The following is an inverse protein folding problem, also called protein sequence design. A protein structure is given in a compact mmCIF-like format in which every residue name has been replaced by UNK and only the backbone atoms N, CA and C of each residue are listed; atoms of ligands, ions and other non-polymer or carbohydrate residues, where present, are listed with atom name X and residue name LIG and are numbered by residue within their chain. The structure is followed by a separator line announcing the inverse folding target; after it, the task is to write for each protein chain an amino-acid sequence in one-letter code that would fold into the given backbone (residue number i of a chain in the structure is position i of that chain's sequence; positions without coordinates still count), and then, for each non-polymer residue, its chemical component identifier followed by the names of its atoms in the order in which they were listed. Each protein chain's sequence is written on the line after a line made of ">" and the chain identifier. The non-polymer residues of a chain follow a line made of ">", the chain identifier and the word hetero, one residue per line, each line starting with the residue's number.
data_IF_828484399508
#
_entry.id   IF_828484399508
#
_cell.length_a   1.000
_cell.length_b   1.000
_cell.length_c   1.000
_cell.angle_alpha   90.00
_cell.angle_beta   90.00
_cell.angle_gamma   90.00
#
_symmetry.space_group_name_H-M   'P 1'
#
loop_
_entity.id
_entity.type
_entity.pdbx_description
1 polymer ?
#
# COMPACT_ATOMS: atom_id res chain seq x y z
N UNK A 1 1.52 22.90 -11.33
CA UNK A 1 0.61 23.60 -10.57
C UNK A 1 -0.35 22.75 -10.22
N UNK A 2 0.23 22.66 -8.93
CA UNK A 2 -0.50 22.03 -7.32
C UNK A 2 -1.57 22.40 -6.53
N UNK A 3 -2.55 22.80 -7.30
CA UNK A 3 -4.04 23.46 -6.63
C UNK A 3 -3.45 22.68 -5.23
N UNK A 4 -3.07 22.85 -4.65
CA UNK A 4 -2.87 22.72 -3.15
C UNK A 4 -4.85 23.47 -2.86
N UNK A 5 -5.95 22.19 -2.46
CA UNK A 5 -6.88 23.30 -2.11
C UNK A 5 -6.23 23.46 -0.48
N UNK A 6 -6.72 25.38 -0.56
CA UNK A 6 -6.09 26.13 0.84
C UNK A 6 -6.91 25.49 1.54
N UNK A 7 -6.49 25.32 2.34
CA UNK A 7 -7.34 24.69 3.85
C UNK A 7 -7.63 26.28 4.30
N UNK A 8 -8.88 26.60 3.46
CA UNK A 8 -9.45 27.81 3.14
C UNK A 8 -10.33 28.51 3.87
N UNK A 9 -9.50 28.26 5.53
CA UNK A 9 -10.29 29.07 6.37
C UNK A 9 -8.85 29.17 7.88
N UNK A 10 -8.22 30.57 6.98
CA UNK A 10 -7.42 31.30 8.30
C UNK A 10 -8.24 32.02 8.83
N UNK A 11 -9.53 31.84 9.31
CA UNK A 11 -10.39 32.61 9.82
C UNK A 11 -9.67 32.36 11.35
N UNK A 12 -9.61 34.13 11.69
CA UNK A 12 -9.28 34.79 12.88
C UNK A 12 -10.44 35.93 13.23
N UNK A 13 -10.71 35.80 14.56
CA UNK A 13 -11.52 37.07 15.08
C UNK A 13 -10.85 38.05 14.56
N UNK A 14 -12.35 39.16 14.41
CA UNK A 14 -11.91 40.61 14.31
C UNK A 14 -11.47 41.06 15.39
N UNK A 15 -11.94 40.83 17.08
CA UNK A 15 -11.01 41.21 17.72
C UNK A 15 -9.48 41.28 17.97
N UNK A 16 -8.86 42.19 18.35
CA UNK A 16 -7.46 42.06 18.16
C UNK A 16 -7.19 41.50 19.66
N UNK A 17 -7.47 41.81 20.60
CA UNK A 17 -7.58 40.85 21.66
C UNK A 17 -8.14 39.51 21.69
N UNK A 18 -8.46 38.57 20.73
CA UNK A 18 -8.62 37.63 20.75
C UNK A 18 -7.97 36.73 19.66
N UNK A 19 -7.03 37.29 18.82
CA UNK A 19 -6.20 36.71 18.03
C UNK A 19 -5.45 35.68 18.78
N UNK A 20 -5.20 35.09 19.77
CA UNK A 20 -4.62 34.52 20.58
C UNK A 20 -5.17 33.31 21.02
N UNK A 21 -6.47 33.43 20.82
CA UNK A 21 -7.30 32.07 21.47
C UNK A 21 -7.79 31.40 20.51
N UNK A 22 -7.98 30.13 20.67
CA UNK A 22 -8.48 29.22 19.84
C UNK A 22 -9.97 29.44 19.52
N UNK A 23 -9.77 28.82 17.83
CA UNK A 23 -11.20 28.43 17.73
C UNK A 23 -11.63 27.06 18.14
N UNK A 24 -12.79 27.19 19.02
CA UNK A 24 -13.75 25.75 18.83
C UNK A 24 -14.63 25.56 17.64
N UNK A 25 -14.64 24.30 16.98
CA UNK A 25 -15.66 23.57 16.28
C UNK A 25 -16.70 23.08 16.94
N UNK A 26 -18.14 23.72 16.68
CA UNK A 26 -19.35 22.99 16.92
C UNK A 26 -19.66 22.13 16.18
N UNK A 27 -19.94 20.99 15.92
CA UNK A 27 -19.94 19.77 14.98
C UNK A 27 -21.40 19.83 15.14
N UNK A 28 -22.11 19.71 15.85
CA UNK A 28 -23.55 19.39 16.26
C UNK A 28 -24.64 20.53 14.88
N UNK A 29 -23.87 21.70 15.95
CA UNK A 29 -24.23 23.21 14.99
C UNK A 29 -23.70 23.33 13.56
N UNK A 30 -22.97 22.96 13.57
CA UNK A 30 -21.81 23.02 12.40
C UNK A 30 -21.15 24.97 12.19
N UNK A 31 -21.47 25.15 13.67
CA UNK A 31 -20.78 26.66 13.68
C UNK A 31 -18.86 26.55 14.40
N UNK A 32 -18.07 27.54 13.97
CA UNK A 32 -16.79 27.95 14.42
C UNK A 32 -17.07 28.94 15.10
N UNK A 33 -16.87 28.91 16.54
CA UNK A 33 -17.00 30.13 17.51
C UNK A 33 -15.22 30.38 18.10
N UNK A 34 -14.92 31.75 18.27
CA UNK A 34 -13.72 32.33 19.13
C UNK A 34 -14.24 31.68 21.00
N UNK A 35 -12.89 31.30 21.46
CA UNK A 35 -12.73 30.43 22.59
C UNK A 35 -12.85 31.69 23.48
N UNK A 36 -12.33 32.81 22.92
CA UNK A 36 -12.28 34.20 23.78
C UNK A 36 -13.45 35.16 24.35
N UNK A 37 -14.35 35.10 23.00
CA UNK A 37 -15.63 36.63 22.93
C UNK A 37 -16.45 35.58 22.42
N UNK A 38 -16.62 34.41 22.04
CA UNK A 38 -17.95 33.42 22.01
C UNK A 38 -18.57 33.83 20.46
N UNK A 39 -17.90 34.92 19.99
CA UNK A 39 -18.17 34.84 18.43
C UNK A 39 -18.11 33.92 17.36
N UNK A 40 -19.50 33.78 16.84
CA UNK A 40 -19.80 32.68 15.59
C UNK A 40 -18.90 33.47 14.66
N UNK A 41 -17.70 32.96 14.15
CA UNK A 41 -16.86 33.12 12.93
C UNK A 41 -17.75 32.67 11.51
N UNK A 42 -17.79 31.31 11.82
CA UNK A 42 -18.79 30.30 11.05
C UNK A 42 -19.66 29.95 10.69
N UNK A 43 -20.61 30.13 10.31
CA UNK A 43 -22.12 29.21 10.32
C UNK A 43 -22.34 28.31 9.45
N UNK A 44 -23.54 27.13 9.79
CA UNK A 44 -23.56 26.36 8.86
C UNK A 44 -22.72 25.79 7.75
N UNK A 45 -21.48 25.23 8.59
CA UNK A 45 -20.71 24.38 8.01
C UNK A 45 -21.35 22.90 7.33
N UNK A 46 -20.94 22.51 6.10
CA UNK A 46 -21.83 21.56 5.47
C UNK A 46 -20.24 20.70 5.66
N UNK A 47 -21.37 19.60 6.42
CA UNK A 47 -20.20 18.27 6.71
C UNK A 47 -20.18 17.48 5.88
N UNK A 48 -18.42 17.86 4.97
CA UNK A 48 -18.54 16.61 3.27
C UNK A 48 -18.26 15.19 3.40
N UNK A 49 -17.95 15.51 5.00
CA UNK A 49 -17.51 13.98 5.07
C UNK A 49 -19.04 13.17 5.32
N UNK A 50 -20.29 13.60 5.20
CA UNK A 50 -21.47 12.94 5.46
C UNK A 50 -22.54 12.86 3.71
N UNK A 51 -21.48 12.61 3.10
CA UNK A 51 -21.73 11.87 1.79
C UNK A 51 -21.25 10.82 1.01
N UNK A 52 -20.41 10.41 1.83
CA UNK A 52 -19.96 8.87 1.76
C UNK A 52 -20.58 7.49 2.76
N UNK A 53 -22.17 7.30 1.98
CA UNK A 53 -22.60 6.16 2.97
C UNK A 53 -23.09 5.43 2.01
N UNK A 54 -21.75 4.43 2.63
CA UNK A 54 -21.68 3.59 2.13
C UNK A 54 -20.48 2.27 2.83
N UNK A 55 -20.42 1.20 3.90
CA UNK A 55 -19.63 0.43 4.18
C UNK A 55 -18.77 -0.54 3.38
N UNK A 56 -20.08 -1.11 2.26
CA UNK A 56 -19.53 -1.64 1.33
C UNK A 56 -19.51 -1.06 0.13
N UNK A 57 -19.15 -1.47 -0.53
CA UNK A 57 -18.96 -1.08 -2.54
C UNK A 57 -20.56 -1.48 -3.15
N UNK A 58 -20.83 -2.32 -2.64
CA UNK A 58 -22.50 -2.02 -3.26
C UNK A 58 -23.72 -1.24 -2.62
N UNK A 59 -22.93 -0.69 -1.13
CA UNK A 59 -24.10 0.17 -0.80
C UNK A 59 -23.26 1.58 -1.15
N UNK A 60 -22.34 1.83 -1.38
CA UNK A 60 -21.92 2.95 -1.74
C UNK A 60 -22.50 3.53 -3.55
N UNK A 61 -22.38 2.18 -4.17
CA UNK A 61 -23.06 2.27 -5.44
C UNK A 61 -24.12 2.69 -5.56
N UNK A 62 -24.89 2.05 -4.92
CA UNK A 62 -26.30 2.51 -4.59
C UNK A 62 -27.05 3.67 -3.81
N UNK A 63 -26.56 3.93 -3.02
CA UNK A 63 -26.67 5.09 -2.05
C UNK A 63 -25.96 6.08 -2.29
N UNK A 64 -24.78 6.09 -3.08
CA UNK A 64 -24.14 7.47 -3.20
C UNK A 64 -24.51 8.02 -4.54
N UNK A 65 -24.59 9.55 -4.12
CA UNK A 65 -25.48 10.60 -5.42
C UNK A 65 -23.92 10.89 -6.14
N UNK A 66 -22.87 10.72 -5.42
CA UNK A 66 -21.57 11.15 -6.47
C UNK A 66 -21.16 9.74 -6.68
N UNK A 67 -20.03 9.63 -7.77
CA UNK A 67 -19.07 8.45 -8.22
C UNK A 67 -17.95 8.11 -7.19
N UNK A 68 -17.51 7.26 -7.56
CA UNK A 68 -16.29 6.70 -6.56
C UNK A 68 -15.08 7.85 -6.09
N UNK A 69 -14.63 8.32 -4.94
CA UNK A 69 -13.53 8.71 -4.45
C UNK A 69 -12.15 9.00 -5.15
N UNK A 70 -11.53 10.11 -5.17
CA UNK A 70 -10.52 10.00 -6.05
C UNK A 70 -9.36 8.85 -5.85
N UNK A 71 -8.88 7.95 -6.11
CA UNK A 71 -7.92 7.41 -6.04
C UNK A 71 -6.37 7.27 -7.07
N UNK A 72 -5.64 7.44 -6.17
CA UNK A 72 -3.94 7.77 -6.90
C UNK A 72 -3.63 5.95 -8.05
N UNK A 73 -4.10 5.00 -7.40
CA UNK A 73 -4.47 3.89 -8.11
C UNK A 73 -5.14 3.91 -9.20
N UNK A 74 -6.53 4.29 -9.20
CA UNK A 74 -6.72 4.97 -10.69
C UNK A 74 -6.27 5.52 -11.92
N UNK A 75 -6.07 5.08 -12.89
CA UNK A 75 -6.09 6.33 -14.05
C UNK A 75 -6.90 7.27 -14.05
N UNK A 76 -6.21 8.39 -14.41
CA UNK A 76 -6.62 9.64 -14.26
C UNK A 76 -7.59 10.43 -13.02
N UNK A 77 -7.22 9.59 -12.02
CA UNK A 77 -7.58 10.07 -10.44
C UNK A 77 -9.24 9.47 -10.21
N UNK A 78 -9.62 8.56 -11.41
CA UNK A 78 -10.87 8.33 -11.34
C UNK A 78 -12.03 9.25 -11.99
N UNK A 79 -11.45 10.21 -12.80
CA UNK A 79 -12.02 11.15 -12.95
C UNK A 79 -12.65 10.96 -15.00
N UNK A 80 -12.08 10.16 -15.58
CA UNK A 80 -12.69 9.73 -17.19
C UNK A 80 -13.48 8.78 -16.93
N UNK A 81 -14.73 8.58 -17.42
CA UNK A 81 -15.67 7.53 -17.64
C UNK A 81 -15.21 6.46 -18.78
N UNK A 82 -15.82 5.51 -18.77
CA UNK A 82 -15.81 4.69 -19.99
C UNK A 82 -17.16 4.36 -20.07
N UNK A 83 -17.30 4.14 -21.45
CA UNK A 83 -18.49 3.66 -22.19
C UNK A 83 -18.79 2.77 -22.19
N UNK A 84 -19.85 2.34 -21.42
CA UNK A 84 -20.29 0.67 -21.02
C UNK A 84 -20.68 0.10 -21.34
N UNK A 85 -21.42 -1.12 -21.47
CA UNK A 85 -22.53 -2.07 -21.61
C UNK A 85 -23.38 -1.93 -23.16
N UNK A 86 -23.69 -3.12 -23.65
CA UNK A 86 -24.57 -2.24 -24.74
C UNK A 86 -26.23 -2.79 -24.41
N UNK A 87 -26.12 -2.29 -22.71
CA UNK A 87 -27.90 -1.74 -22.08
C UNK A 87 -28.05 -0.85 -21.74
N UNK A 88 -29.47 -0.53 -22.17
CA UNK A 88 -30.44 0.62 -21.87
C UNK A 88 -30.21 0.54 -19.92
N UNK A 89 -30.41 1.49 -19.43
CA UNK A 89 -30.59 2.04 -18.47
C UNK A 89 -31.66 1.12 -17.16
N UNK A 90 -32.59 0.48 -17.84
CA UNK A 90 -33.34 -0.72 -17.63
C UNK A 90 -33.04 -1.85 -17.64
N UNK A 91 -31.84 -2.19 -18.02
CA UNK A 91 -31.57 -3.83 -18.76
C UNK A 91 -31.47 -4.05 -19.59
N UNK A 92 -32.35 -3.59 -20.78
CA UNK A 92 -32.82 -4.17 -22.09
C UNK A 92 -31.43 -3.72 -22.79
N UNK A 93 -31.49 -5.12 -23.78
CA UNK A 93 -30.22 -4.88 -25.02
C UNK A 93 -30.84 -3.65 -25.85
N UNK A 94 -29.99 -3.35 -26.11
CA UNK A 94 -29.74 -2.24 -27.02
C UNK A 94 -29.95 -2.31 -28.77
N UNK A 95 -30.83 -1.68 -29.11
CA UNK A 95 -31.14 -1.90 -30.20
C UNK A 95 -30.16 -1.96 -31.18
N UNK A 96 -29.98 -3.27 -32.88
CA UNK A 96 -28.59 -2.72 -33.42
C UNK A 96 -27.74 -1.73 -34.05
N UNK A 97 -28.45 -0.84 -34.64
CA UNK A 97 -28.43 0.55 -35.28
C UNK A 97 -27.47 1.18 -33.89
N UNK A 98 -28.65 1.43 -32.48
CA UNK A 98 -27.47 2.07 -31.46
C UNK A 98 -26.56 1.34 -31.54
N UNK A 99 -26.19 -0.01 -31.22
CA UNK A 99 -25.26 -0.76 -30.65
C UNK A 99 -23.89 -0.23 -31.80
N UNK A 100 -24.33 -0.61 -33.19
CA UNK A 100 -23.27 0.25 -34.03
C UNK A 100 -22.49 1.47 -33.54
N UNK A 101 -23.58 2.31 -33.16
CA UNK A 101 -23.26 4.22 -33.18
C UNK A 101 -22.46 4.26 -31.41
N UNK A 102 -22.92 3.17 -30.85
CA UNK A 102 -21.86 3.32 -29.32
C UNK A 102 -20.75 2.56 -29.32
N UNK A 103 -20.30 1.33 -30.30
CA UNK A 103 -19.26 0.67 -31.02
C UNK A 103 -18.23 2.02 -32.00
N UNK A 104 -18.94 2.56 -32.59
CA UNK A 104 -18.25 3.72 -32.93
C UNK A 104 -18.05 4.29 -32.17
N UNK A 105 -18.63 5.38 -31.50
CA UNK A 105 -18.24 6.22 -30.32
C UNK A 105 -17.11 5.12 -28.82
N UNK A 106 -17.10 4.01 -28.79
CA UNK A 106 -16.11 3.35 -27.84
C UNK A 106 -14.72 3.64 -28.92
N UNK A 107 -14.54 3.25 -30.16
CA UNK A 107 -13.29 3.48 -30.61
C UNK A 107 -12.83 4.88 -30.74
N UNK A 108 -13.81 5.96 -30.69
CA UNK A 108 -13.56 7.21 -30.97
C UNK A 108 -12.47 8.06 -29.58
N UNK A 109 -13.66 7.12 -28.09
CA UNK A 109 -13.02 7.44 -26.78
C UNK A 109 -11.50 6.75 -26.91
N UNK A 110 -11.38 5.30 -27.32
CA UNK A 110 -10.42 4.92 -27.40
C UNK A 110 -8.59 5.83 -27.75
N UNK A 111 -9.06 6.03 -29.09
CA UNK A 111 -8.26 7.15 -29.35
C UNK A 111 -8.25 8.39 -29.70
N UNK A 112 -8.87 8.83 -28.94
CA UNK A 112 -8.67 10.19 -28.41
C UNK A 112 -7.73 10.38 -26.86
N UNK A 113 -7.90 9.36 -26.32
CA UNK A 113 -6.83 9.13 -25.25
C UNK A 113 -5.56 9.14 -25.78
N UNK A 114 -4.07 10.03 -25.31
CA UNK A 114 -3.23 9.28 -25.71
C UNK A 114 -2.46 8.48 -25.18
N UNK A 115 -1.51 8.34 -25.79
CA UNK A 115 -0.48 7.18 -25.69
C UNK A 115 -0.18 6.86 -24.23
N UNK A 116 0.55 8.08 -23.80
CA UNK A 116 1.31 8.32 -22.51
C UNK A 116 0.00 8.03 -21.12
N UNK A 117 -1.23 8.67 -21.57
CA UNK A 117 -2.35 8.43 -20.07
C UNK A 117 -2.50 6.68 -20.18
N UNK A 118 -2.28 5.67 -21.72
CA UNK A 118 -2.55 4.89 -22.19
C UNK A 118 -1.98 4.07 -21.28
N UNK A 119 -0.64 3.58 -21.51
CA UNK A 119 0.43 3.33 -20.67
C UNK A 119 0.51 3.43 -18.97
N UNK A 120 0.26 4.58 -18.41
CA UNK A 120 0.15 4.89 -17.28
C UNK A 120 -1.35 3.81 -16.60
N UNK A 121 -2.44 3.42 -17.63
CA UNK A 121 -3.46 2.99 -17.29
C UNK A 121 -2.95 1.54 -16.86
N UNK A 122 -2.66 1.12 -18.07
CA UNK A 122 -2.52 -0.33 -17.90
C UNK A 122 -1.15 -0.80 -16.51
N UNK A 123 -0.22 0.09 -16.61
CA UNK A 123 0.83 0.09 -15.21
C UNK A 123 -0.01 -0.23 -14.13
N UNK A 124 -0.65 0.49 -14.09
CA UNK A 124 -1.64 0.69 -12.63
C UNK A 124 -2.81 -0.79 -12.64
N UNK A 125 -3.37 -0.91 -13.61
CA UNK A 125 -4.13 -2.39 -13.37
C UNK A 125 -3.00 -3.11 -13.10
N UNK A 126 -2.33 -3.07 -13.70
CA UNK A 126 -0.85 -4.64 -13.32
C UNK A 126 -0.52 -4.13 -11.58
N UNK A 127 -0.71 -2.66 -11.16
CA UNK A 127 -0.24 -2.83 -10.20
C UNK A 127 -1.09 -3.28 -9.07
N UNK A 128 -2.74 -3.14 -9.18
CA UNK A 128 -3.50 -3.74 -8.42
C UNK A 128 -3.57 -4.98 -8.54
N UNK A 129 -3.20 -5.54 -9.73
CA UNK A 129 -2.96 -7.23 -9.70
C UNK A 129 -2.32 -7.59 -9.05
N UNK A 130 -1.13 -7.02 -8.91
CA UNK A 130 0.13 -7.47 -7.84
C UNK A 130 -0.17 -7.19 -6.36
N UNK A 131 -1.13 -6.09 -5.85
CA UNK A 131 -1.51 -5.90 -4.99
C UNK A 131 -2.51 -6.75 -4.14
N UNK A 132 -3.45 -7.31 -5.18
CA UNK A 132 -3.87 -8.25 -5.09
C UNK A 132 -3.99 -9.77 -4.51
N UNK A 133 -2.77 -10.19 -5.43
CA UNK A 133 -2.03 -11.55 -5.39
C UNK A 133 -1.39 -11.18 -4.13
N UNK A 134 -0.77 -10.42 -3.95
CA UNK A 134 -0.38 -10.15 -2.54
C UNK A 134 -0.47 -9.90 -1.35
N UNK A 135 -1.82 -9.94 -1.36
CA UNK A 135 -2.74 -9.43 -0.01
C UNK A 135 -1.92 -8.47 0.20
N UNK A 136 -1.85 -6.96 -0.10
CA UNK A 136 -1.43 -6.25 0.18
C UNK A 136 -2.60 -4.94 0.35
N UNK A 137 -2.47 -4.42 1.53
CA UNK A 137 -3.77 -3.45 1.82
C UNK A 137 -3.93 -2.37 0.78
N UNK A 138 -5.26 -1.52 0.58
CA UNK A 138 -5.27 -0.67 -0.25
C UNK A 138 -4.80 0.56 -0.24
N UNK A 139 -4.15 1.05 1.28
CA UNK A 139 -3.38 2.65 1.13
C UNK A 139 -2.10 2.29 1.04
N UNK A 140 -1.35 1.40 0.93
CA UNK A 140 -0.24 0.43 0.53
C UNK A 140 -0.35 0.70 -1.21
N UNK A 141 -1.04 0.12 -2.07
CA UNK A 141 -1.14 0.19 -3.37
C UNK A 141 -1.30 1.40 -3.71
N UNK A 142 -2.39 2.81 -3.13
CA UNK A 142 -2.59 3.70 -3.33
C UNK A 142 -0.90 4.50 -3.04
N UNK A 143 -0.43 4.01 -2.28
CA UNK A 143 1.39 5.12 -2.07
C UNK A 143 2.18 4.14 -3.12
N UNK A 144 2.37 3.17 -3.71
CA UNK A 144 2.85 2.43 -4.93
C UNK A 144 2.37 3.05 -6.02
N UNK A 145 1.38 3.36 -6.17
CA UNK A 145 1.02 3.91 -7.04
C UNK A 145 1.73 5.96 -7.68
N UNK A 146 1.50 6.33 -6.51
CA UNK A 146 2.27 7.61 -6.20
C UNK A 146 3.79 7.71 -6.32
N UNK A 147 4.46 6.87 -5.75
CA UNK A 147 5.65 6.45 -6.15
C UNK A 147 6.11 6.22 -7.87
N UNK A 148 5.10 5.21 -7.95
CA UNK A 148 5.28 5.09 -9.85
C UNK A 148 4.37 6.48 -10.61
N UNK A 149 3.87 7.22 -10.39
CA UNK A 149 3.72 8.25 -10.67
C UNK A 149 4.80 9.18 -11.05
N UNK A 150 6.08 9.99 -9.56
CA UNK A 150 6.50 10.38 -9.46
C UNK A 150 7.92 9.62 -10.25
N UNK A 151 8.23 8.78 -10.42
CA UNK A 151 9.06 8.01 -11.29
C UNK A 151 8.63 7.93 -12.92
N UNK A 152 7.59 7.60 -13.15
CA UNK A 152 7.07 8.53 -14.44
C UNK A 152 7.84 9.75 -14.87
N UNK A 153 7.45 10.62 -13.66
CA UNK A 153 7.40 12.19 -13.88
C UNK A 153 9.26 12.77 -14.06
N UNK A 154 9.94 11.51 -13.50
CA UNK A 154 11.41 11.62 -13.49
C UNK A 154 11.73 10.78 -14.93
N UNK A 155 10.70 10.38 -15.72
CA UNK A 155 11.02 9.71 -17.06
C UNK A 155 11.98 8.62 -16.84
N UNK A 156 11.91 7.72 -15.46
CA UNK A 156 12.77 6.53 -15.20
C UNK A 156 12.20 5.27 -16.37
N UNK A 157 11.24 5.25 -16.79
CA UNK A 157 10.91 4.52 -17.21
C UNK A 157 10.98 4.09 -19.22
N UNK A 158 11.84 4.91 -19.65
CA UNK A 158 13.00 4.80 -20.10
C UNK A 158 14.00 3.69 -20.60
N UNK A 159 14.16 2.60 -21.28
CA UNK A 159 15.29 1.49 -21.11
C UNK A 159 15.24 0.21 -20.41
N UNK A 160 13.40 0.42 -19.02
CA UNK A 160 13.42 -0.46 -17.99
C UNK A 160 11.72 -0.80 -18.68
N UNK A 161 11.94 -2.41 -18.18
CA UNK A 161 10.23 -2.54 -18.34
C UNK A 161 9.18 -2.14 -17.01
N UNK A 162 7.83 -2.08 -17.80
CA UNK A 162 7.16 -1.14 -17.04
C UNK A 162 6.55 -2.09 -15.56
N UNK A 163 6.98 -3.71 -16.11
CA UNK A 163 6.61 -4.44 -14.59
C UNK A 163 7.71 -4.15 -13.17
N UNK A 164 8.73 -3.73 -13.94
CA UNK A 164 9.93 -4.28 -13.07
C UNK A 164 9.71 -2.85 -12.05
N UNK A 165 9.28 -1.91 -12.94
CA UNK A 165 9.29 -0.25 -11.80
C UNK A 165 7.96 -0.41 -11.28
N UNK A 166 7.18 -1.10 -11.98
CA UNK A 166 5.58 -1.27 -10.93
C UNK A 166 5.78 -2.15 -9.73
N UNK A 167 6.72 -2.99 -9.98
CA UNK A 167 7.17 -4.18 -8.63
C UNK A 167 8.52 -3.52 -7.58
N UNK A 168 9.12 -2.44 -7.79
CA UNK A 168 9.91 -1.66 -7.26
C UNK A 168 9.22 -0.78 -6.58
N UNK A 169 8.08 -0.06 -6.73
CA UNK A 169 7.39 0.98 -6.58
C UNK A 169 6.57 0.38 -5.56
N UNK A 170 5.82 -0.74 -5.92
CA UNK A 170 4.99 -1.29 -4.79
C UNK A 170 5.87 -2.12 -3.55
N UNK A 171 7.50 -2.43 -3.91
CA UNK A 171 8.30 -2.71 -2.59
C UNK A 171 8.66 -2.05 -1.77
N UNK A 172 8.83 -0.58 -2.44
CA UNK A 172 8.96 0.53 -2.29
C UNK A 172 8.11 1.12 -0.89
N UNK A 173 6.76 0.90 -1.48
CA UNK A 173 5.79 1.16 -0.49
C UNK A 173 5.39 0.17 0.81
N UNK A 174 5.43 -1.20 0.56
CA UNK A 174 5.34 -1.98 0.99
C UNK A 174 6.24 -1.73 2.67
N UNK A 175 7.78 -1.37 1.71
CA UNK A 175 8.66 -0.84 2.78
C UNK A 175 8.50 -0.41 3.39
N UNK A 176 7.92 1.25 3.09
CA UNK A 176 7.56 2.24 4.16
C UNK A 176 6.61 2.37 4.74
N UNK A 177 5.21 0.96 4.46
CA UNK A 177 4.15 0.81 5.43
C UNK A 177 4.58 -0.43 6.23
N UNK A 178 5.74 -0.88 6.24
CA UNK A 178 5.37 -2.28 7.56
C UNK A 178 5.20 -3.10 7.15
N UNK A 179 5.11 -3.38 6.01
CA UNK A 179 4.21 -4.74 5.57
C UNK A 179 5.68 -5.66 5.07
N UNK A 180 5.86 -6.85 5.68
CA UNK A 180 6.90 -7.86 5.03
C UNK A 180 7.04 -8.50 3.66
N UNK A 181 7.37 -7.98 3.04
CA UNK A 181 7.65 -8.53 1.69
C UNK A 181 9.10 -8.49 1.12
N UNK A 182 9.60 -9.99 0.71
CA UNK A 182 10.60 -10.56 0.27
C UNK A 182 10.87 -9.70 -1.24
N UNK A 183 12.31 -9.11 -1.95
CA UNK A 183 12.14 -9.23 -3.09
C UNK A 183 11.68 -10.45 -4.37
N UNK A 184 12.04 -12.03 -3.29
CA UNK A 184 11.53 -12.70 -3.98
C UNK A 184 9.87 -12.95 -3.93
N UNK A 185 9.42 -12.59 -3.41
CA UNK A 185 7.52 -12.10 -3.26
C UNK A 185 7.24 -11.45 -4.83
N UNK A 186 8.09 -9.93 -4.62
CA UNK A 186 7.88 -9.62 -5.86
C UNK A 186 8.28 -9.86 -7.40
N UNK A 187 9.61 -10.33 -7.52
CA UNK A 187 9.82 -10.94 -8.47
C UNK A 187 9.44 -12.29 -8.85
N UNK A 188 8.53 -13.16 -7.94
CA UNK A 188 7.66 -14.23 -8.61
C UNK A 188 6.17 -13.52 -8.81
N UNK A 189 5.76 -12.58 -8.53
CA UNK A 189 4.23 -11.98 -8.89
C UNK A 189 4.78 -11.17 -10.02
N UNK A 190 5.56 -10.19 -10.00
CA UNK A 190 5.47 -9.57 -11.19
C UNK A 190 6.27 -10.31 -12.44
N UNK A 191 6.98 -11.72 -12.40
CA UNK A 191 7.33 -12.39 -13.40
C UNK A 191 8.61 -11.45 -13.90
N UNK A 192 9.47 -11.02 -13.41
CA UNK A 192 10.83 -9.88 -13.62
C UNK A 192 11.67 -10.35 -12.57
N UNK A 193 12.83 -11.00 -13.27
CA UNK A 193 14.39 -11.88 -12.64
C UNK A 193 14.73 -10.63 -10.97
N UNK A 194 14.87 -11.28 -10.07
CA UNK A 194 14.99 -10.45 -8.78
C UNK A 194 16.44 -9.56 -9.36
N UNK A 195 17.77 -9.89 -10.07
CA UNK A 195 18.58 -9.05 -10.29
C UNK A 195 18.28 -7.64 -11.02
N UNK A 196 17.86 -7.91 -11.60
CA UNK A 196 16.91 -6.78 -12.47
C UNK A 196 16.18 -6.16 -11.54
N UNK A 197 14.93 -6.52 -11.14
CA UNK A 197 14.08 -5.48 -10.02
C UNK A 197 15.12 -5.14 -9.04
N UNK A 198 15.93 -5.38 -8.03
CA UNK A 198 16.64 -4.98 -7.32
C UNK A 198 17.59 -3.64 -8.16
N UNK A 199 18.48 -4.10 -9.61
CA UNK A 199 19.01 -2.62 -9.99
C UNK A 199 18.19 -1.60 -10.46
N UNK A 200 16.75 -2.13 -10.64
CA UNK A 200 15.66 -0.96 -10.90
C UNK A 200 14.84 -0.48 -9.76
N UNK A 201 14.94 -0.90 -8.53
CA UNK A 201 14.94 -0.38 -7.44
C UNK A 201 15.72 0.58 -6.82
N UNK A 202 16.77 0.15 -6.64
CA UNK A 202 18.42 1.08 -6.24
C UNK A 202 18.30 2.48 -7.03
N UNK A 203 17.80 2.15 -8.54
CA UNK A 203 17.72 3.47 -9.01
C UNK A 203 16.90 4.38 -8.97
N UNK A 204 15.79 4.24 -8.61
CA UNK A 204 14.38 4.60 -8.38
C UNK A 204 15.12 5.03 -6.97
N UNK A 205 15.22 4.72 -5.81
CA UNK A 205 15.56 5.20 -4.42
C UNK A 205 16.40 6.03 -4.89
N UNK A 206 17.90 6.14 -5.50
CA UNK A 206 18.47 7.60 -6.11
C UNK A 206 17.76 8.66 -6.36
N UNK A 207 16.94 8.01 -7.42
CA UNK A 207 16.51 9.20 -8.25
C UNK A 207 15.27 10.12 -7.21
N UNK A 208 14.57 9.03 -6.65
CA UNK A 208 13.55 9.91 -6.21
C UNK A 208 13.71 10.88 -4.66
N UNK A 209 15.02 10.32 -4.15
CA UNK A 209 15.93 10.97 -2.93
C UNK A 209 15.23 10.14 -1.92
N UNK A 210 14.43 8.77 -2.23
CA UNK A 210 14.07 8.10 -0.94
C UNK A 210 15.12 6.91 -0.38
N UNK A 211 14.81 7.06 1.01
CA UNK A 211 15.69 6.10 2.17
C UNK A 211 14.54 5.01 2.60
N UNK A 212 14.81 3.83 2.31
CA UNK A 212 13.98 2.80 3.00
C UNK A 212 15.05 2.35 4.11
N UNK A 213 13.98 2.12 5.50
CA UNK A 213 14.05 1.76 6.57
C UNK A 213 14.91 0.36 6.90
N UNK A 214 15.56 0.04 7.34
CA UNK A 214 15.59 -1.60 7.45
C UNK A 214 13.98 -2.00 8.44
N UNK A 215 13.81 -3.33 7.58
CA UNK A 215 12.45 -4.05 8.28
C UNK A 215 12.86 -4.18 9.91
N UNK A 216 11.38 -4.46 10.25
CA UNK A 216 11.39 -5.20 12.05
C UNK A 216 11.45 -6.44 11.39
N UNK A 217 12.34 -7.50 12.19
CA UNK A 217 12.91 -8.38 11.95
C UNK A 217 11.43 -9.31 12.11
N UNK A 218 10.75 -8.69 13.22
CA UNK A 218 9.56 -9.09 14.00
C UNK A 218 8.08 -9.71 12.82
N UNK A 219 8.42 -9.04 12.13
CA UNK A 219 7.47 -8.62 11.25
C UNK A 219 6.91 -9.73 10.12
N UNK A 220 8.05 -10.51 9.90
CA UNK A 220 8.61 -11.64 9.32
C UNK A 220 7.86 -13.09 9.82
N UNK A 221 8.38 -12.93 11.76
CA UNK A 221 8.37 -13.96 12.14
C UNK A 221 6.39 -13.91 12.22
N UNK A 222 5.35 -12.91 12.33
CA UNK A 222 3.96 -13.26 12.70
C UNK A 222 4.13 -13.89 10.80
N UNK A 223 4.11 -13.39 9.70
CA UNK A 223 3.85 -13.91 7.98
C UNK A 223 4.31 -15.22 8.00
N UNK A 224 5.58 -15.99 8.47
CA UNK A 224 6.09 -17.19 8.50
C UNK A 224 5.18 -17.72 8.90
N UNK A 225 5.17 -17.81 10.74
CA UNK A 225 4.28 -18.18 11.41
C UNK A 225 2.94 -18.75 11.02
N UNK A 226 2.09 -17.61 10.47
CA UNK A 226 0.77 -17.59 10.36
C UNK A 226 0.45 -18.48 9.04
N UNK A 227 1.44 -18.84 8.26
CA UNK A 227 1.52 -19.35 7.09
C UNK A 227 1.95 -20.90 7.14
N UNK A 228 2.55 -21.14 8.11
CA UNK A 228 2.73 -22.23 8.83
C UNK A 228 1.73 -22.82 10.01
N UNK A 229 0.55 -21.94 10.44
CA UNK A 229 -0.53 -22.15 10.99
C UNK A 229 0.16 -22.37 12.93
N UNK A 230 1.39 -21.84 13.19
CA UNK A 230 1.96 -22.25 14.33
C UNK A 230 1.29 -21.53 15.46
N UNK A 231 0.84 -22.10 16.67
CA UNK A 231 0.41 -21.61 18.03
C UNK A 231 0.98 -20.18 18.29
N UNK A 232 0.09 -19.14 19.03
CA UNK A 232 0.46 -17.84 19.66
C UNK A 232 1.44 -17.91 20.31
N UNK A 233 1.78 -19.03 21.11
CA UNK A 233 2.94 -18.99 22.15
C UNK A 233 4.35 -19.21 21.80
N UNK A 234 4.06 -20.00 20.61
CA UNK A 234 5.24 -20.37 19.83
C UNK A 234 5.82 -18.43 19.29
N UNK A 235 5.09 -17.89 18.67
CA UNK A 235 5.51 -16.50 18.31
C UNK A 235 5.48 -16.00 18.72
N UNK A 236 4.92 -15.73 19.87
CA UNK A 236 5.09 -14.55 21.25
C UNK A 236 6.98 -15.29 21.74
N UNK A 237 7.36 -16.39 21.76
CA UNK A 237 8.61 -17.12 22.21
C UNK A 237 9.75 -16.69 21.25
N UNK A 238 9.45 -16.78 19.94
CA UNK A 238 9.92 -16.25 18.62
C UNK A 238 10.73 -14.90 18.63
N UNK A 239 9.64 -14.02 19.13
CA UNK A 239 9.33 -12.89 19.11
C UNK A 239 10.39 -12.28 20.35
N UNK A 240 10.36 -12.86 21.28
CA UNK A 240 11.27 -13.01 22.49
C UNK A 240 12.95 -13.14 22.20
N UNK A 241 12.75 -14.26 21.43
CA UNK A 241 14.53 -15.02 21.26
C UNK A 241 14.98 -13.63 20.21
N UNK A 242 14.33 -13.23 19.27
CA UNK A 242 14.60 -11.95 18.63
C UNK A 242 15.20 -10.75 19.22
N UNK A 243 14.18 -10.19 19.97
CA UNK A 243 14.27 -9.49 21.15
C UNK A 243 15.91 -9.73 21.82
N UNK A 244 16.01 -10.68 22.36
CA UNK A 244 17.54 -11.20 23.44
C UNK A 244 18.53 -11.18 22.44
N UNK A 245 18.52 -11.50 21.16
CA UNK A 245 19.24 -11.68 20.14
C UNK A 245 19.50 -9.95 19.51
N UNK A 246 18.47 -9.16 19.34
CA UNK A 246 19.21 -7.85 19.30
C UNK A 246 19.73 -6.83 20.23
N UNK A 247 19.09 -7.36 21.42
CA UNK A 247 19.55 -6.45 22.72
C UNK A 247 21.48 -7.12 23.08
N UNK A 248 21.78 -7.95 22.24
CA UNK A 248 23.13 -9.27 22.36
C UNK A 248 23.71 -7.84 20.96
N UNK A 249 23.24 -7.43 20.20
CA UNK A 249 23.41 -6.94 18.92
C UNK A 249 24.14 -8.07 18.01
N UNK A 250 24.29 -9.22 18.33
CA UNK A 250 24.62 -10.52 17.44
C UNK A 250 23.62 -10.83 15.99
N UNK A 251 22.54 -9.78 16.08
CA UNK A 251 21.81 -9.79 14.91
C UNK A 251 21.83 -8.70 13.59
N UNK A 252 23.11 -8.00 13.82
CA UNK A 252 23.42 -7.04 12.56
C UNK A 252 23.96 -7.34 11.62
N UNK A 253 23.33 -7.04 10.19
CA UNK A 253 24.04 -7.31 8.76
C UNK A 253 24.24 -8.21 8.39
N UNK A 254 23.08 -9.80 8.81
CA UNK A 254 22.46 -10.82 8.48
C UNK A 254 21.22 -10.58 7.56
N UNK A 255 20.83 -11.56 7.32
CA UNK A 255 19.57 -11.55 6.34
C UNK A 255 18.39 -11.44 7.42
N UNK A 256 17.66 -11.15 7.68
CA UNK A 256 16.31 -10.42 8.67
C UNK A 256 15.62 -11.67 8.89
N UNK A 257 15.01 -11.95 7.40
CA UNK A 257 14.17 -13.39 7.12
C UNK A 257 13.92 -14.87 7.69
N UNK A 258 16.24 -14.85 7.57
CA UNK A 258 16.51 -16.35 8.15
C UNK A 258 16.47 -16.21 9.48
N UNK A 259 16.81 -14.64 10.09
CA UNK A 259 16.96 -14.80 11.66
C UNK A 259 15.41 -15.01 12.11
N UNK A 260 14.28 -14.48 11.47
CA UNK A 260 13.24 -14.90 12.19
C UNK A 260 12.85 -15.86 11.94
N UNK A 261 12.97 -16.78 10.39
CA UNK A 261 12.75 -18.27 10.93
C UNK A 261 13.60 -19.10 11.89
N UNK A 262 14.96 -18.85 11.63
CA UNK A 262 15.58 -19.38 12.97
C UNK A 262 15.56 -19.58 14.32
N UNK A 263 14.80 -17.95 14.82
CA UNK A 263 14.18 -17.68 15.85
C UNK A 263 12.65 -18.63 16.05
N UNK A 264 12.23 -18.64 15.22
CA UNK A 264 11.05 -19.74 14.86
C UNK A 264 11.10 -21.17 14.77
N UNK A 265 12.15 -21.72 14.38
CA UNK A 265 12.09 -23.18 14.53
C UNK A 265 12.80 -23.69 16.19
N UNK A 266 14.00 -22.24 16.83
CA UNK A 266 13.95 -22.52 18.07
C UNK A 266 12.51 -22.82 18.98
N UNK A 267 11.81 -21.53 18.60
CA UNK A 267 10.62 -21.55 19.75
C UNK A 267 9.67 -22.74 19.50
N UNK A 268 9.67 -23.08 18.09
CA UNK A 268 9.01 -24.39 17.40
C UNK A 268 9.35 -25.96 18.61
N UNK A 269 10.61 -25.81 18.37
CA UNK A 269 11.31 -27.14 19.38
C UNK A 269 11.14 -26.85 20.71
N UNK A 270 11.42 -25.88 21.45
CA UNK A 270 11.41 -25.66 23.03
C UNK A 270 9.26 -25.93 23.23
N UNK A 271 8.41 -25.74 22.19
CA UNK A 271 7.01 -25.75 22.55
C UNK A 271 6.36 -27.19 22.18
N UNK A 272 7.34 -28.04 21.32
CA UNK A 272 7.33 -29.79 20.94
C UNK A 272 6.39 -29.45 19.89
N UNK A 273 6.55 -28.33 19.40
CA UNK A 273 5.83 -28.18 17.42
C UNK A 273 6.71 -28.85 17.00
N UNK A 274 6.42 -30.19 16.15
CA UNK A 274 7.59 -30.99 15.38
C UNK A 274 7.34 -30.40 13.80
N UNK A 275 7.69 -29.34 13.22
CA UNK A 275 7.75 -28.96 12.02
C UNK A 275 9.26 -29.00 11.62
N UNK A 276 9.62 -29.45 10.20
CA UNK A 276 10.44 -29.69 9.50
C UNK A 276 11.44 -28.53 9.35
N UNK A 277 12.45 -28.01 9.41
CA UNK A 277 13.53 -27.40 9.05
C UNK A 277 12.99 -26.91 7.36
N UNK A 278 12.68 -27.98 6.48
CA UNK A 278 12.73 -27.54 5.57
C UNK A 278 11.32 -26.73 5.13
N UNK A 279 10.49 -27.02 5.87
CA UNK A 279 9.03 -26.46 5.70
C UNK A 279 9.44 -24.52 6.21
N UNK A 280 10.37 -24.41 7.19
CA UNK A 280 10.48 -22.90 7.32
C UNK A 280 11.66 -22.45 6.26
N UNK A 281 12.28 -22.78 5.83
CA UNK A 281 12.82 -22.75 4.63
C UNK A 281 12.58 -22.12 3.51
N UNK A 282 11.40 -23.09 3.01
CA UNK A 282 10.47 -23.05 2.06
C UNK A 282 9.71 -21.83 2.36
N UNK A 283 9.24 -21.11 3.49
CA UNK A 283 8.06 -20.61 3.64
C UNK A 283 9.16 -18.99 3.76
N UNK A 284 10.45 -19.04 3.90
CA UNK A 284 11.64 -17.77 4.08
C UNK A 284 12.28 -17.51 3.36
N UNK A 285 11.81 -18.65 2.06
CA UNK A 285 12.99 -18.50 0.96
C UNK A 285 14.37 -18.31 1.12
N UNK A 286 14.60 -19.28 1.88
CA UNK A 286 16.17 -19.27 2.43
C UNK A 286 17.00 -20.45 2.22
N UNK A 287 18.02 -20.72 1.97
CA UNK A 287 18.50 -22.66 1.93
C UNK A 287 18.19 -22.99 3.36
N UNK A 288 17.65 -24.50 3.78
CA UNK A 288 18.04 -24.73 5.01
C UNK A 288 18.85 -25.15 5.77
N UNK A 289 20.51 -25.01 5.14
CA UNK A 289 21.40 -24.83 5.75
C UNK A 289 21.39 -23.64 6.20
N UNK A 290 21.17 -22.23 6.06
CA UNK A 290 21.16 -21.06 6.10
C UNK A 290 20.44 -21.19 8.13
N UNK A 291 18.94 -21.53 7.50
CA UNK A 291 18.19 -21.94 8.76
C UNK A 291 18.88 -22.61 10.03
N UNK A 292 19.67 -23.62 9.59
CA UNK A 292 20.00 -24.22 10.73
C UNK A 292 21.45 -23.44 10.83
N UNK A 293 22.68 -22.75 10.25
CA UNK A 293 23.87 -22.75 10.79
C UNK A 293 23.10 -21.01 11.37
N UNK A 294 21.95 -20.43 11.30
CA UNK A 294 21.21 -19.28 12.05
C UNK A 294 20.74 -19.70 13.31
N UNK A 295 20.03 -21.05 13.38
CA UNK A 295 19.73 -21.52 14.54
C UNK A 295 20.72 -22.34 15.44
N UNK A 296 21.85 -22.31 15.14
CA UNK A 296 22.74 -23.20 16.09
C UNK A 296 23.28 -21.97 16.69
N UNK A 297 23.90 -21.02 15.68
CA UNK A 297 24.57 -19.49 16.04
C UNK A 297 23.48 -19.10 16.77
N UNK A 298 22.17 -18.72 17.30
CA UNK A 298 21.46 -18.29 18.09
C UNK A 298 21.37 -18.70 19.41
N UNK A 299 21.21 -19.99 19.13
CA UNK A 299 21.24 -21.38 20.38
C UNK A 299 22.89 -21.15 21.62
N UNK A 300 23.72 -20.89 20.83
CA UNK A 300 25.14 -21.09 21.23
C UNK A 300 25.07 -19.69 22.17
N UNK A 301 24.85 -18.11 21.32
CA UNK A 301 24.94 -17.34 22.03
C UNK A 301 24.09 -17.05 23.25
N UNK A 302 23.23 -17.76 22.58
CA UNK A 302 21.51 -17.22 23.65
C UNK A 302 21.58 -18.26 25.35
N UNK A 303 22.60 -19.03 25.06
CA UNK A 303 22.78 -20.15 26.01
C UNK A 303 21.33 -21.27 26.59
N UNK A 304 20.86 -21.32 25.29
CA UNK A 304 19.93 -22.52 24.75
C UNK A 304 20.49 -23.68 24.44
#
# INVERSE_FOLDING_TARGET
>A
MTSAYPNEYDIRCDLDACQTYPIITDSERGEMFCGGCGSVLVQRMEDAAYGERGHSWEEFSSRSRTGPGTSLAMNDRGLSTMIGRNVDSSGNALSGRTRQTFNRLRVWDQRSRSRSVSNLGKALIQLNAMGIKLGVPEPAVEKAAYIYRKAVGEKLTRGRTVSSLIAASLYAACRESGIPRTLDDMARVSNVERRILSRDLRTMLRKLGMSLTQYDTSSFITKIANNLGLKEKTKRDAVDLLRRAEEIKITAGKNPVAQAAAALYIACMNNGEGISQKSFSREAGVSDVTVRNRATFLKKNLGL
#
